data_IF_391937047644
#
_entry.id   IF_391937047644
#
_cell.length_a   1.000
_cell.length_b   1.000
_cell.length_c   1.000
_cell.angle_alpha   90.00
_cell.angle_beta   90.00
_cell.angle_gamma   90.00
#
_symmetry.space_group_name_H-M   'P 1'
#
loop_
_entity.id
_entity.type
_entity.pdbx_description
1 polymer ?
#
# COMPACT_ATOMS: atom_id res chain seq x y z
N UNK A 1 9.70 5.06 2.53
CA UNK A 1 9.67 3.94 3.05
C UNK A 1 10.25 3.01 2.15
N UNK A 2 10.89 2.07 2.60
CA UNK A 2 12.40 1.09 2.16
C UNK A 2 11.39 -0.47 1.75
N UNK A 3 12.09 -1.45 1.20
CA UNK A 3 11.47 -2.75 0.91
C UNK A 3 10.51 -3.48 1.67
N UNK A 4 10.95 -3.55 3.22
CA UNK A 4 10.81 -3.88 4.25
C UNK A 4 9.68 -3.01 5.18
N UNK A 5 9.52 -1.89 4.90
CA UNK A 5 8.03 -1.00 5.64
C UNK A 5 7.21 -1.47 5.09
N UNK A 6 6.15 -1.89 5.71
CA UNK A 6 4.76 -2.01 5.91
C UNK A 6 3.93 -1.24 5.15
N UNK A 7 3.40 -1.04 3.56
CA UNK A 7 2.66 -0.71 3.27
C UNK A 7 1.32 -0.71 3.72
N UNK A 8 0.98 -1.94 3.95
CA UNK A 8 -0.33 -2.05 4.22
C UNK A 8 -0.31 -2.42 5.98
N UNK A 9 -0.18 -1.27 6.75
CA UNK A 9 -0.77 -1.26 8.41
C UNK A 9 -1.29 -2.39 8.79
N UNK A 10 -2.57 -2.64 8.12
CA UNK A 10 -3.60 -3.29 8.84
C UNK A 10 -3.33 -4.99 8.90
N UNK A 11 -2.91 -5.20 7.77
CA UNK A 11 -2.27 -6.80 7.22
C UNK A 11 -0.80 -7.25 7.20
N UNK A 12 -0.01 -5.85 7.78
CA UNK A 12 1.65 -6.14 7.83
C UNK A 12 1.93 -6.45 6.44
N UNK A 13 1.79 -6.09 5.26
CA UNK A 13 1.96 -6.49 3.93
C UNK A 13 3.12 -5.56 3.39
N UNK A 14 4.13 -5.63 3.50
CA UNK A 14 5.66 -4.90 3.30
C UNK A 14 5.42 -4.34 1.85
N UNK A 15 6.20 -3.43 1.27
CA UNK A 15 5.99 -2.99 -0.06
C UNK A 15 7.06 -3.57 -1.24
N UNK A 16 7.81 -4.59 -0.40
CA UNK A 16 8.54 -5.92 -1.37
C UNK A 16 7.34 -6.20 -1.66
N UNK A 17 6.56 -7.47 -0.74
CA UNK A 17 5.41 -8.36 -1.24
C UNK A 17 4.49 -7.47 -2.50
N UNK A 18 3.92 -6.45 -2.19
CA UNK A 18 3.18 -5.68 -2.99
C UNK A 18 3.58 -5.16 -4.41
N UNK A 19 5.24 -5.13 -4.58
CA UNK A 19 6.01 -4.94 -5.59
C UNK A 19 5.79 -6.46 -6.62
N UNK A 20 6.41 -7.20 -5.59
CA UNK A 20 6.87 -8.56 -6.04
C UNK A 20 5.38 -9.02 -6.49
N UNK A 21 4.26 -8.87 -5.96
CA UNK A 21 2.90 -9.06 -6.43
C UNK A 21 2.54 -8.84 -7.56
N UNK A 22 2.51 -7.28 -7.74
CA UNK A 22 2.24 -6.63 -9.51
C UNK A 22 3.25 -7.11 -10.49
N UNK A 23 4.42 -7.18 -9.81
CA UNK A 23 5.24 -7.44 -11.06
C UNK A 23 4.94 -9.17 -11.44
N UNK A 24 4.72 -9.93 -10.80
CA UNK A 24 4.01 -11.46 -11.25
C UNK A 24 2.66 -11.66 -11.83
N UNK A 25 1.81 -10.82 -10.93
CA UNK A 25 0.30 -11.49 -10.77
C UNK A 25 0.23 -10.26 -12.20
N UNK A 26 0.54 -9.44 -12.57
CA UNK A 26 0.05 -8.38 -13.21
C UNK A 26 -1.40 -7.81 -13.49
N UNK A 27 -1.83 -7.81 -12.03
CA UNK A 27 -3.57 -7.27 -12.00
C UNK A 27 -3.60 -6.22 -12.75
N UNK A 28 -5.03 -5.94 -13.61
CA UNK A 28 -5.38 -5.03 -14.22
C UNK A 28 -6.47 -3.92 -13.86
N UNK A 29 -6.18 -4.24 -12.45
CA UNK A 29 -7.48 -2.84 -11.88
C UNK A 29 -6.63 -3.37 -10.50
N UNK A 30 -6.85 -2.24 -9.47
CA UNK A 30 -6.25 -1.66 -7.87
C UNK A 30 -6.95 -2.97 -7.10
N UNK A 31 -8.83 -2.98 -7.21
CA UNK A 31 -9.24 -4.20 -6.64
C UNK A 31 -8.66 -5.49 -6.10
N UNK A 32 -7.79 -6.22 -7.38
CA UNK A 32 -6.81 -7.40 -7.42
C UNK A 32 -5.66 -7.06 -6.20
N UNK A 33 -5.31 -5.94 -5.97
CA UNK A 33 -4.18 -5.55 -4.55
C UNK A 33 -4.84 -6.46 -3.79
N UNK A 34 -6.04 -6.68 -2.96
CA UNK A 34 -6.87 -7.36 -2.32
C UNK A 34 -6.34 -8.81 -2.27
N UNK A 35 -5.90 -9.55 -2.85
CA UNK A 35 -5.38 -11.21 -3.62
C UNK A 35 -3.57 -10.70 -2.85
N UNK A 36 -3.15 -9.99 -3.04
CA UNK A 36 -2.03 -9.31 -1.75
C UNK A 36 -2.24 -9.55 -0.41
N UNK A 37 -2.68 -10.66 0.08
CA UNK A 37 -2.88 -11.15 1.46
C UNK A 37 -3.93 -9.70 2.18
N UNK A 38 -4.66 -9.35 1.56
CA UNK A 38 -5.49 -8.81 1.89
C UNK A 38 -5.69 -7.22 1.79
N UNK A 39 -4.28 -6.30 0.88
CA UNK A 39 -4.33 -5.36 1.02
C UNK A 39 -5.10 -5.08 0.21
N UNK A 40 -5.48 -3.63 1.56
CA UNK A 40 -6.35 -2.38 0.96
C UNK A 40 -8.08 -2.41 1.68
N UNK A 41 -7.90 -4.37 1.91
CA UNK A 41 -9.80 -4.57 2.47
C UNK A 41 -9.66 -3.82 4.01
N UNK A 42 -9.02 -3.45 4.84
CA UNK A 42 -8.88 -2.55 6.17
C UNK A 42 -9.18 -1.40 6.22
N UNK A 43 -8.80 -0.43 6.59
CA UNK A 43 -8.98 0.80 7.33
C UNK A 43 -9.17 1.41 5.89
N UNK A 44 -8.35 1.23 4.62
CA UNK A 44 -8.36 1.89 3.01
C UNK A 44 -7.10 2.80 3.19
N UNK A 45 -6.74 3.28 3.91
CA UNK A 45 -5.48 3.96 3.98
C UNK A 45 -4.56 3.93 3.47
N UNK A 46 -3.94 2.30 3.10
CA UNK A 46 -2.98 2.22 1.61
C UNK A 46 -3.34 2.47 0.07
N UNK A 47 -5.09 2.19 0.01
CA UNK A 47 -5.47 1.84 -1.60
C UNK A 47 -4.80 3.21 -2.46
N UNK A 48 -4.85 4.65 -2.05
CA UNK A 48 -3.94 5.40 -2.97
C UNK A 48 -2.43 5.06 -3.39
N UNK A 49 -1.81 4.74 -2.34
CA UNK A 49 -0.58 3.97 -2.57
C UNK A 49 -0.57 2.54 -3.25
N UNK A 50 -1.04 1.98 -3.00
CA UNK A 50 -1.32 0.72 -3.43
C UNK A 50 -1.69 0.84 -4.82
N UNK A 51 -2.57 2.35 -5.45
CA UNK A 51 -2.70 2.73 -7.09
C UNK A 51 -1.54 2.60 -7.39
N UNK A 52 -1.24 3.77 -7.02
CA UNK A 52 0.42 4.14 -7.30
C UNK A 52 1.32 3.39 -7.78
N UNK A 53 1.38 2.33 -6.99
CA UNK A 53 2.82 1.49 -7.11
C UNK A 53 1.96 0.39 -8.43
N UNK A 54 0.48 0.63 -8.33
CA UNK A 54 0.53 -0.40 -9.63
C UNK A 54 0.38 0.72 -11.36
N UNK A 55 0.32 1.91 -11.15
CA UNK A 55 0.21 2.92 -12.29
C UNK A 55 1.33 3.19 -12.66
N UNK A 56 2.45 3.02 -11.80
CA UNK A 56 3.81 2.93 -12.20
C UNK A 56 4.83 2.02 -13.16
N UNK A 57 5.55 2.58 -13.92
CA UNK A 57 6.46 1.33 -15.13
C UNK A 57 7.20 1.03 -14.40
N UNK A 58 7.69 1.71 -12.93
CA UNK A 58 8.66 1.25 -12.03
C UNK A 58 8.63 1.20 -10.63
N UNK A 59 8.03 0.42 -9.89
CA UNK A 59 7.25 0.03 -8.79
C UNK A 59 8.30 0.76 -7.52
N UNK A 60 9.14 -0.05 -7.60
CA UNK A 60 10.44 0.52 -7.03
C UNK A 60 11.14 1.70 -6.67
N UNK A 61 11.08 2.35 -8.03
CA UNK A 61 11.33 4.06 -7.48
C UNK A 61 10.53 4.70 -7.01
N UNK A 62 8.93 4.24 -6.89
CA UNK A 62 7.94 4.94 -6.14
C UNK A 62 8.59 5.91 -4.87
N UNK A 63 8.62 7.43 -4.94
CA UNK A 63 8.69 7.96 -3.58
C UNK A 63 7.66 7.83 -2.51
N UNK A 64 7.71 7.31 -1.29
CA UNK A 64 6.66 7.21 -0.74
C UNK A 64 7.04 7.37 1.03
N UNK A 65 6.46 8.01 2.06
CA UNK A 65 6.66 8.46 2.81
C UNK A 65 7.46 7.00 3.98
N UNK A 66 8.24 7.54 4.88
CA UNK A 66 8.77 6.93 5.78
C UNK A 66 7.69 6.50 6.42
N UNK A 67 8.27 4.76 7.62
CA UNK A 67 7.09 4.00 8.03
C UNK A 67 6.40 5.63 9.06
N UNK A 68 7.49 5.97 9.97
CA UNK A 68 6.61 6.42 11.08
C UNK A 68 5.93 8.07 10.52
N UNK A 69 6.54 8.74 9.80
CA UNK A 69 5.16 9.66 8.84
C UNK A 69 3.98 9.33 7.79
N UNK A 70 4.26 7.38 7.73
CA UNK A 70 3.24 7.04 6.96
C UNK A 70 2.27 6.50 8.02
N UNK A 71 2.72 6.48 9.18
CA UNK A 71 2.18 6.21 10.17
C UNK A 71 1.33 6.79 11.41
N UNK A 72 1.47 8.13 11.36
CA UNK A 72 1.45 8.80 11.83
C UNK A 72 0.14 9.81 10.85
N UNK A 73 0.22 9.49 9.36
CA UNK A 73 -0.71 9.88 8.67
C UNK A 73 -2.08 9.20 8.34
N UNK A 74 -1.44 7.61 8.60
CA UNK A 74 -2.93 7.13 9.15
C UNK A 74 -4.23 7.14 10.15
N UNK A 75 -2.84 7.86 11.46
CA UNK A 75 -3.98 7.93 12.33
C UNK A 75 -4.54 8.99 11.92
N UNK A 76 -4.31 10.25 11.23
CA UNK A 76 -4.97 11.39 10.47
C UNK A 76 -6.50 10.86 9.91
N UNK A 77 -5.86 9.84 8.94
CA UNK A 77 -6.63 9.79 8.02
C UNK A 77 -8.19 8.65 8.25
N UNK A 78 -7.38 8.16 9.78
CA UNK A 78 -8.87 7.44 10.54
C UNK A 78 -9.52 8.23 11.63
N UNK A 79 -9.05 9.58 12.03
CA UNK A 79 -10.06 10.49 12.52
C UNK A 79 -11.05 10.69 11.97
N UNK A 80 -10.09 11.25 10.57
CA UNK A 80 -11.57 11.75 9.40
C UNK A 80 -12.86 11.23 8.62
N UNK A 81 -12.54 9.66 8.78
CA UNK A 81 -13.06 8.91 8.38
C UNK A 81 -14.60 8.29 8.98
N UNK A 82 -14.22 8.66 10.62
CA UNK A 82 -14.67 8.07 11.41
C UNK A 82 -16.05 9.66 11.74
N UNK A 83 -16.14 10.55 10.98
CA UNK A 83 -16.64 11.50 11.46
C UNK A 83 -18.04 11.83 10.08
#
# INVERSE_FOLDING_TARGET
MQDDDELCLCFHVTRRKVVQFIRVQKPKRASQLSECFGAGTGCGWCRPFLRKLMEEANPEAVNLPGPEDYSQQRAEYRKHKSS
#
